data_IF_145268893582
#
_entry.id   IF_145268893582
#
_cell.length_a   1.000
_cell.length_b   1.000
_cell.length_c   1.000
_cell.angle_alpha   90.00
_cell.angle_beta   90.00
_cell.angle_gamma   90.00
#
_symmetry.space_group_name_H-M   'P 1'
#
loop_
_entity.id
_entity.type
_entity.pdbx_description
1 polymer ?
#
# COMPACT_ATOMS: atom_id res chain seq x y z
N UNK A 1 59.03 -46.57 81.80
CA UNK A 1 59.87 -47.95 83.07
C UNK A 1 58.47 -48.38 84.11
N UNK A 2 58.75 -49.88 83.81
CA UNK A 2 60.04 -50.68 83.67
C UNK A 2 60.22 -51.44 82.73
N UNK A 3 61.38 -51.78 82.53
CA UNK A 3 61.80 -52.86 81.63
C UNK A 3 61.22 -54.30 82.72
N UNK A 4 61.42 -55.77 81.73
CA UNK A 4 62.55 -55.97 81.41
C UNK A 4 61.90 -57.52 80.97
N UNK A 5 62.71 -58.13 80.23
CA UNK A 5 62.90 -59.64 79.66
C UNK A 5 62.65 -60.65 78.28
N UNK A 6 63.98 -60.67 77.54
CA UNK A 6 63.79 -61.73 76.83
C UNK A 6 63.62 -62.81 77.68
N UNK A 7 62.93 -64.10 76.64
CA UNK A 7 64.10 -65.41 76.55
C UNK A 7 63.55 -65.85 75.20
N UNK A 8 64.63 -66.80 74.70
CA UNK A 8 64.80 -67.16 73.29
C UNK A 8 64.25 -68.30 73.43
N UNK A 9 63.47 -68.95 72.39
CA UNK A 9 62.71 -70.68 72.24
C UNK A 9 62.88 -71.04 70.70
N UNK A 10 63.82 -71.52 69.99
CA UNK A 10 64.02 -71.81 68.76
C UNK A 10 62.88 -73.70 68.73
N UNK A 11 62.14 -73.99 67.80
CA UNK A 11 61.34 -74.88 67.81
C UNK A 11 60.80 -74.82 66.66
N UNK A 12 61.55 -75.27 65.44
CA UNK A 12 61.18 -75.76 64.40
C UNK A 12 60.93 -76.54 64.10
N UNK A 13 59.19 -76.53 63.30
CA UNK A 13 58.69 -76.82 61.83
C UNK A 13 57.08 -76.40 61.70
N UNK A 14 57.26 -75.63 60.26
CA UNK A 14 56.26 -76.00 59.04
C UNK A 14 56.07 -74.55 58.54
N UNK A 15 55.97 -74.08 57.38
CA UNK A 15 55.57 -73.39 56.74
C UNK A 15 54.49 -72.98 55.95
N UNK A 16 53.36 -73.33 56.42
CA UNK A 16 51.87 -73.15 55.60
C UNK A 16 50.58 -72.51 56.01
N UNK A 17 51.13 -71.13 56.46
CA UNK A 17 50.36 -70.14 56.98
C UNK A 17 50.28 -68.94 56.62
N UNK A 18 51.47 -68.36 55.74
CA UNK A 18 51.70 -67.37 55.80
C UNK A 18 51.55 -66.69 54.53
N UNK A 19 50.76 -67.42 53.48
CA UNK A 19 50.11 -67.20 52.37
C UNK A 19 48.65 -67.14 51.92
N UNK A 20 48.35 -67.38 53.20
CA UNK A 20 46.17 -66.89 53.28
C UNK A 20 46.47 -65.63 53.88
N UNK A 21 47.09 -65.07 54.97
CA UNK A 21 46.87 -63.76 55.08
C UNK A 21 47.09 -62.55 54.15
N UNK A 22 48.38 -62.63 52.77
CA UNK A 22 48.88 -61.72 52.37
C UNK A 22 47.88 -62.13 50.89
N UNK A 23 47.68 -62.82 50.18
CA UNK A 23 46.57 -62.48 49.28
C UNK A 23 45.20 -62.22 49.88
N UNK A 24 44.73 -62.23 51.15
CA UNK A 24 43.30 -61.64 51.60
C UNK A 24 43.56 -60.03 51.89
N UNK A 25 45.23 -59.62 52.43
CA UNK A 25 44.99 -58.61 52.29
C UNK A 25 45.33 -57.68 50.67
N UNK A 26 46.18 -58.52 49.80
CA UNK A 26 46.18 -57.83 48.39
C UNK A 26 44.83 -57.86 47.91
N UNK A 27 43.75 -59.00 48.21
CA UNK A 27 42.49 -58.37 47.58
C UNK A 27 41.77 -57.59 48.20
N UNK A 28 41.84 -56.95 49.55
CA UNK A 28 41.47 -56.35 50.03
C UNK A 28 41.32 -54.73 49.18
N UNK A 29 42.89 -54.71 49.46
CA UNK A 29 43.85 -53.43 48.68
C UNK A 29 43.33 -53.30 47.67
N UNK A 30 43.41 -54.51 46.71
CA UNK A 30 43.27 -54.29 44.95
C UNK A 30 41.35 -53.93 44.99
N UNK A 31 40.95 -54.42 45.53
CA UNK A 31 39.14 -54.46 45.90
C UNK A 31 38.81 -52.70 46.35
N UNK A 32 40.02 -51.96 46.97
CA UNK A 32 39.80 -50.74 47.51
C UNK A 32 40.42 -50.02 46.02
N UNK A 33 41.57 -50.27 45.53
CA UNK A 33 41.83 -49.31 44.82
C UNK A 33 40.58 -49.41 43.25
N UNK A 34 39.93 -50.63 42.80
CA UNK A 34 39.24 -50.78 41.96
C UNK A 34 37.97 -50.16 42.82
N UNK A 35 37.81 -49.79 43.43
CA UNK A 35 36.52 -49.43 44.22
C UNK A 35 36.79 -47.37 43.80
N UNK A 36 37.65 -47.17 44.39
CA UNK A 36 38.23 -45.88 44.17
C UNK A 36 38.52 -45.29 42.72
N UNK A 37 38.94 -46.28 42.08
CA UNK A 37 39.05 -45.89 40.88
C UNK A 37 37.26 -45.94 40.17
N UNK A 38 36.67 -46.97 40.19
CA UNK A 38 35.13 -46.54 39.90
C UNK A 38 34.39 -45.68 40.66
N UNK A 39 34.75 -44.52 41.61
CA UNK A 39 34.21 -43.89 42.42
C UNK A 39 34.97 -42.23 41.51
N UNK A 40 36.09 -42.33 40.90
CA UNK A 40 36.85 -40.98 40.28
C UNK A 40 36.20 -40.97 39.16
N UNK A 41 35.75 -42.08 38.03
CA UNK A 41 35.24 -42.20 36.81
C UNK A 41 34.00 -41.89 36.90
N UNK A 42 33.58 -42.26 37.67
CA UNK A 42 31.81 -41.45 38.15
C UNK A 42 31.67 -40.17 38.37
N UNK A 43 32.63 -39.55 39.53
CA UNK A 43 33.00 -38.30 39.74
C UNK A 43 33.11 -37.33 38.41
N UNK A 44 34.38 -38.17 37.55
CA UNK A 44 34.67 -37.51 36.34
C UNK A 44 33.63 -37.04 35.00
N UNK A 45 32.84 -38.17 35.18
CA UNK A 45 31.65 -38.50 34.23
C UNK A 45 30.58 -37.48 34.63
N UNK A 46 30.25 -37.07 35.65
CA UNK A 46 29.16 -36.24 36.58
C UNK A 46 29.32 -34.81 36.09
N UNK A 47 31.04 -34.64 36.42
CA UNK A 47 31.65 -33.26 36.25
C UNK A 47 31.54 -32.74 34.47
N UNK A 48 31.44 -33.69 33.84
CA UNK A 48 31.02 -33.76 32.30
C UNK A 48 29.89 -33.18 31.93
N UNK A 49 29.19 -33.80 32.59
CA UNK A 49 27.52 -33.93 32.28
C UNK A 49 27.27 -32.82 32.49
N UNK A 50 27.47 -31.91 34.20
CA UNK A 50 27.10 -31.11 34.54
C UNK A 50 27.68 -29.75 33.91
N UNK A 51 29.00 -29.73 33.44
CA UNK A 51 29.74 -29.03 32.37
C UNK A 51 29.31 -28.43 30.64
N UNK A 52 28.99 -30.31 30.52
CA UNK A 52 27.54 -30.05 29.15
C UNK A 52 26.30 -29.48 29.29
N UNK A 53 25.88 -29.63 31.18
CA UNK A 53 24.22 -28.76 31.15
C UNK A 53 23.94 -27.04 31.15
N UNK A 54 25.78 -27.02 32.05
CA UNK A 54 25.90 -25.62 32.20
C UNK A 54 26.51 -24.58 30.66
N UNK A 55 26.99 -25.40 29.95
CA UNK A 55 26.80 -24.54 28.27
C UNK A 55 25.28 -24.54 27.78
N UNK A 56 25.02 -25.75 27.92
CA UNK A 56 23.60 -25.50 27.15
C UNK A 56 22.22 -24.42 27.70
N UNK A 57 22.72 -24.57 28.84
CA UNK A 57 22.13 -23.27 29.59
C UNK A 57 22.05 -21.99 29.07
N UNK A 58 23.63 -21.78 28.93
CA UNK A 58 23.83 -20.34 28.58
C UNK A 58 23.59 -20.26 27.33
N UNK A 59 23.38 -21.20 26.33
CA UNK A 59 23.12 -21.03 25.11
C UNK A 59 21.42 -21.12 24.87
N UNK A 60 20.68 -21.20 25.43
CA UNK A 60 19.44 -20.96 25.41
C UNK A 60 18.91 -19.77 26.12
N UNK A 61 19.65 -19.04 27.57
CA UNK A 61 19.75 -17.66 27.12
C UNK A 61 20.07 -16.84 26.42
N UNK A 62 21.29 -16.76 25.71
CA UNK A 62 21.74 -16.29 24.39
C UNK A 62 20.72 -16.43 23.31
N UNK A 63 19.72 -17.92 23.01
CA UNK A 63 19.14 -17.69 22.14
C UNK A 63 17.25 -16.89 23.11
N UNK A 64 16.93 -16.89 24.12
CA UNK A 64 16.31 -16.33 24.25
C UNK A 64 15.80 -14.76 24.33
N UNK A 65 17.85 -14.09 24.96
CA UNK A 65 17.70 -12.90 24.34
C UNK A 65 18.03 -12.54 23.38
N UNK A 66 18.47 -13.81 22.21
CA UNK A 66 17.99 -12.79 21.05
C UNK A 66 16.66 -12.72 20.06
N UNK A 67 16.01 -13.89 20.62
CA UNK A 67 14.58 -14.09 20.76
C UNK A 67 13.75 -12.83 20.50
N UNK A 68 13.88 -12.45 22.40
CA UNK A 68 12.99 -11.17 22.89
C UNK A 68 13.45 -9.99 22.62
N UNK A 69 14.88 -9.74 21.53
CA UNK A 69 15.59 -8.51 20.65
C UNK A 69 14.25 -8.20 19.17
N UNK A 70 14.61 -10.31 18.87
CA UNK A 70 13.70 -10.19 17.87
C UNK A 70 12.39 -9.42 17.68
N UNK A 71 11.24 -9.98 19.17
CA UNK A 71 10.30 -10.01 19.04
C UNK A 71 10.28 -8.49 19.60
N UNK A 72 10.85 -7.30 19.71
CA UNK A 72 10.97 -6.02 20.11
C UNK A 72 10.86 -5.34 19.34
N UNK A 73 11.72 -5.76 18.24
CA UNK A 73 11.94 -5.35 17.02
C UNK A 73 10.31 -5.40 15.50
N UNK A 74 10.06 -6.68 15.74
CA UNK A 74 8.62 -7.09 15.19
C UNK A 74 7.75 -6.07 15.83
N UNK A 75 7.76 -5.91 16.98
CA UNK A 75 6.31 -4.69 17.83
C UNK A 75 6.54 -3.26 17.43
N UNK A 76 8.48 -2.72 17.16
CA UNK A 76 8.01 -1.66 16.57
C UNK A 76 8.05 -1.61 15.69
N UNK A 77 8.00 -2.67 14.39
CA UNK A 77 8.02 -2.41 12.86
C UNK A 77 6.16 -2.42 12.66
N UNK A 78 5.60 -3.68 13.53
CA UNK A 78 4.15 -3.57 13.33
C UNK A 78 3.18 -2.18 14.02
N UNK A 79 3.72 -1.54 14.79
CA UNK A 79 3.43 0.39 15.42
C UNK A 79 3.69 0.62 14.49
N UNK A 80 4.48 0.72 13.69
CA UNK A 80 4.80 1.81 12.74
C UNK A 80 4.14 1.45 11.31
N UNK A 81 3.87 -0.08 10.93
CA UNK A 81 2.73 -0.50 9.93
C UNK A 81 1.56 0.23 10.27
N UNK A 82 0.70 0.01 11.11
CA UNK A 82 -0.40 0.55 11.87
C UNK A 82 -0.54 2.10 11.81
N UNK A 83 0.29 2.73 12.42
CA UNK A 83 0.13 4.24 12.18
C UNK A 83 0.21 4.56 10.45
N UNK A 84 1.23 4.15 9.70
CA UNK A 84 1.59 3.96 7.96
C UNK A 84 -0.40 3.98 7.17
N UNK A 85 -0.73 2.75 8.07
CA UNK A 85 -2.06 2.63 7.76
C UNK A 85 -3.34 3.43 7.64
N UNK A 86 -3.16 3.92 8.90
CA UNK A 86 -4.12 4.81 9.59
C UNK A 86 -3.90 6.54 8.94
N UNK A 87 -3.30 6.33 8.41
CA UNK A 87 -2.57 7.54 7.64
C UNK A 87 -3.25 7.40 5.76
N UNK A 88 -2.70 5.96 5.60
CA UNK A 88 -3.78 5.96 4.09
C UNK A 88 -4.92 5.67 3.93
N UNK A 89 -5.50 5.30 5.43
CA UNK A 89 -7.14 5.84 5.62
C UNK A 89 -8.02 7.10 5.86
N UNK A 90 -6.94 7.89 6.22
CA UNK A 90 -7.28 9.08 6.14
C UNK A 90 -6.87 9.43 5.21
N UNK A 91 -6.44 10.05 4.28
CA UNK A 91 -5.71 10.05 3.08
C UNK A 91 -6.97 9.55 2.18
N UNK A 92 -7.52 8.11 1.88
CA UNK A 92 -8.36 7.82 1.65
C UNK A 92 -9.83 8.06 1.51
N UNK A 93 -10.08 8.36 2.89
CA UNK A 93 -11.85 9.02 3.10
C UNK A 93 -11.33 10.59 2.22
N UNK A 94 -10.65 11.06 2.68
CA UNK A 94 -9.82 12.78 1.96
C UNK A 94 -10.35 12.37 0.39
N UNK A 95 -9.44 11.42 -0.38
CA UNK A 95 -10.03 11.68 -1.68
C UNK A 95 -11.29 10.90 -2.14
N UNK A 96 -11.81 9.61 -1.49
CA UNK A 96 -13.25 9.86 -1.80
C UNK A 96 -14.63 11.09 -1.41
N UNK A 97 -13.91 11.65 -0.53
CA UNK A 97 -14.66 12.96 -0.39
C UNK A 97 -14.28 13.90 -1.42
N UNK A 98 -12.96 14.33 -1.85
CA UNK A 98 -12.57 15.28 -3.07
C UNK A 98 -13.76 14.35 -4.32
N UNK A 99 -13.84 13.18 -4.61
CA UNK A 99 -14.43 12.12 -6.24
C UNK A 99 -16.01 13.15 -5.56
N UNK A 100 -16.70 12.68 -4.63
CA UNK A 100 -17.99 13.55 -4.16
C UNK A 100 -18.40 14.35 -4.93
N UNK A 101 -17.37 15.69 -4.13
CA UNK A 101 -17.53 17.09 -4.10
C UNK A 101 -17.35 17.49 -6.06
N UNK A 102 -16.39 16.47 -6.83
CA UNK A 102 -16.03 17.07 -8.23
C UNK A 102 -17.62 16.32 -8.90
N UNK A 103 -17.92 14.88 -8.41
CA UNK A 103 -19.09 14.60 -8.93
C UNK A 103 -20.31 15.54 -9.11
N UNK A 104 -20.62 16.33 -8.32
CA UNK A 104 -21.91 17.11 -7.85
C UNK A 104 -21.50 18.64 -8.68
N UNK A 105 -20.09 19.16 -8.89
CA UNK A 105 -19.83 20.40 -9.38
C UNK A 105 -20.00 19.91 -11.05
N UNK A 106 -19.31 18.51 -11.74
CA UNK A 106 -19.91 18.05 -12.69
C UNK A 106 -21.41 17.87 -13.25
N UNK A 107 -22.56 17.75 -11.90
CA UNK A 107 -23.61 17.63 -11.86
C UNK A 107 -24.11 18.55 -12.53
N UNK A 108 -23.83 19.91 -11.33
CA UNK A 108 -23.88 21.42 -11.64
C UNK A 108 -23.80 21.65 -12.90
N UNK A 109 -22.28 21.44 -13.24
CA UNK A 109 -22.23 21.96 -14.89
C UNK A 109 -23.05 21.46 -16.17
N UNK A 110 -23.15 20.00 -16.09
CA UNK A 110 -23.81 19.69 -16.71
C UNK A 110 -25.54 20.01 -16.94
N UNK A 111 -25.69 20.17 -15.50
CA UNK A 111 -27.73 20.97 -15.85
C UNK A 111 -27.45 21.77 -16.22
N UNK A 112 -26.22 23.01 -16.02
CA UNK A 112 -26.29 24.53 -16.58
C UNK A 112 -26.46 24.42 -17.96
N UNK A 113 -25.34 23.39 -18.33
CA UNK A 113 -25.26 22.89 -20.20
C UNK A 113 -26.42 23.39 -20.86
N UNK A 114 -27.04 22.11 -20.65
CA UNK A 114 -28.44 21.64 -20.93
C UNK A 114 -29.45 22.78 -20.91
N UNK A 115 -29.57 23.67 -19.83
CA UNK A 115 -30.34 25.24 -19.51
C UNK A 115 -29.97 25.60 -20.97
N UNK A 116 -28.79 25.83 -21.12
CA UNK A 116 -27.89 27.58 -22.25
C UNK A 116 -28.99 26.69 -23.82
N UNK A 117 -28.00 25.13 -23.76
CA UNK A 117 -28.27 24.60 -25.14
C UNK A 117 -30.36 24.71 -25.47
N UNK A 118 -31.21 24.39 -24.11
CA UNK A 118 -32.36 24.31 -24.35
C UNK A 118 -32.06 25.76 -24.44
N UNK A 119 -31.97 27.08 -24.39
CA UNK A 119 -32.27 28.15 -24.45
C UNK A 119 -31.58 28.63 -25.75
N UNK A 120 -30.52 28.19 -26.02
CA UNK A 120 -29.76 28.73 -27.35
C UNK A 120 -30.81 28.61 -28.59
N UNK A 121 -31.43 26.88 -28.45
CA UNK A 121 -32.22 26.35 -29.29
C UNK A 121 -33.70 27.08 -29.71
N UNK A 122 -34.11 27.05 -28.32
CA UNK A 122 -35.76 28.34 -28.33
C UNK A 122 -35.44 29.31 -29.14
N UNK A 123 -34.29 30.46 -28.83
CA UNK A 123 -33.52 31.86 -29.97
C UNK A 123 -33.44 31.55 -30.77
N UNK A 124 -32.43 29.93 -31.45
CA UNK A 124 -32.38 30.27 -32.50
C UNK A 124 -33.88 29.70 -33.63
N UNK A 125 -35.10 28.89 -32.96
CA UNK A 125 -36.12 28.96 -33.60
C UNK A 125 -36.79 29.85 -33.78
N UNK A 126 -36.66 30.55 -33.23
CA UNK A 126 -37.82 32.16 -32.54
C UNK A 126 -37.16 32.67 -33.70
N UNK A 127 -35.67 33.48 -33.90
CA UNK A 127 -35.31 34.04 -35.07
C UNK A 127 -35.41 33.60 -36.47
N UNK A 128 -35.46 31.96 -36.63
CA UNK A 128 -35.91 31.45 -38.10
C UNK A 128 -37.18 31.55 -38.16
N UNK A 129 -38.06 31.26 -37.47
CA UNK A 129 -39.78 31.79 -37.56
C UNK A 129 -39.66 32.85 -37.95
N UNK A 130 -38.93 34.42 -37.55
CA UNK A 130 -39.00 35.63 -36.93
C UNK A 130 -38.50 36.15 -38.74
N UNK A 131 -37.40 35.48 -39.29
CA UNK A 131 -36.82 35.53 -40.49
C UNK A 131 -37.60 35.48 -41.39
N UNK A 132 -38.51 34.15 -41.49
CA UNK A 132 -39.23 33.72 -42.10
C UNK A 132 -40.91 34.43 -42.79
N UNK A 133 -41.31 35.28 -41.18
CA UNK A 133 -42.16 35.95 -41.28
C UNK A 133 -41.94 37.23 -42.34
N UNK A 134 -40.90 37.60 -42.39
CA UNK A 134 -40.37 38.98 -42.66
C UNK A 134 -40.33 38.72 -44.10
N UNK A 135 -39.65 37.26 -44.42
CA UNK A 135 -39.28 36.96 -45.81
C UNK A 135 -40.96 36.60 -46.45
N UNK A 136 -41.81 36.32 -45.78
CA UNK A 136 -43.36 36.40 -46.34
C UNK A 136 -43.93 38.17 -46.49
N UNK A 137 -43.60 38.22 -45.44
CA UNK A 137 -44.12 39.68 -45.59
C UNK A 137 -43.52 40.67 -46.94
N UNK A 138 -42.43 40.30 -47.02
CA UNK A 138 -41.70 41.21 -48.03
C UNK A 138 -42.46 40.26 -49.53
N UNK A 139 -42.67 38.68 -49.67
CA UNK A 139 -43.01 38.48 -50.56
C UNK A 139 -44.21 38.77 -51.13
N UNK A 140 -45.09 38.99 -50.15
CA UNK A 140 -46.21 39.63 -50.11
C UNK A 140 -46.33 41.24 -50.36
N UNK A 141 -45.50 42.23 -49.96
CA UNK A 141 -45.52 43.29 -50.36
C UNK A 141 -45.09 43.84 -51.79
N UNK A 142 -44.17 42.82 -52.21
CA UNK A 142 -43.64 42.66 -53.78
C UNK A 142 -44.80 42.09 -54.92
N UNK A 143 -46.01 41.09 -54.44
CA UNK A 143 -47.44 40.64 -54.98
C UNK A 143 -47.92 41.39 -54.94
N UNK A 144 -48.16 42.85 -53.82
CA UNK A 144 -49.40 43.26 -53.74
C UNK A 144 -49.27 44.39 -54.87
N UNK A 145 -47.78 44.80 -54.77
CA UNK A 145 -47.67 46.05 -55.74
C UNK A 145 -47.77 45.56 -57.24
N UNK A 146 -48.13 45.01 -57.69
CA UNK A 146 -48.46 44.09 -58.98
C UNK A 146 -50.40 44.73 -59.58
N UNK A 147 -50.96 45.64 -58.91
CA UNK A 147 -52.07 46.12 -58.96
C UNK A 147 -51.96 47.37 -59.23
N UNK A 148 -51.11 48.20 -59.39
CA UNK A 148 -51.35 49.78 -58.93
C UNK A 148 -50.16 50.14 -60.60
N UNK A 149 -51.14 49.86 -61.53
CA UNK A 149 -50.88 51.00 -62.82
C UNK A 149 -51.20 52.43 -62.56
N UNK A 150 -50.20 52.81 -62.21
CA UNK A 150 -50.58 54.30 -62.27
C UNK A 150 -49.46 55.56 -61.91
N UNK A 151 -49.01 56.65 -62.27
CA UNK A 151 -48.36 57.18 -62.12
C UNK A 151 -46.75 57.87 -61.44
N UNK A 152 -46.10 57.75 -62.37
CA UNK A 152 -44.99 59.45 -62.10
C UNK A 152 -44.47 59.51 -61.55
N UNK A 153 -43.55 60.07 -61.86
CA UNK A 153 -42.54 61.32 -61.41
C UNK A 153 -41.80 60.66 -60.00
N UNK A 154 -39.85 61.36 -60.37
CA UNK A 154 -39.50 61.83 -59.53
C UNK A 154 -38.87 60.58 -58.54
N UNK A 155 -37.59 59.99 -59.35
CA UNK A 155 -36.47 59.80 -58.39
C UNK A 155 -36.02 60.89 -57.45
N UNK A 156 -35.56 60.53 -56.01
CA UNK A 156 -35.46 62.02 -55.27
C UNK A 156 -33.59 61.75 -55.43
N UNK A 157 -33.28 62.97 -55.63
CA UNK A 157 -31.61 63.70 -55.35
C UNK A 157 -31.02 63.33 -54.08
N UNK A 158 -31.92 62.45 -53.41
CA UNK A 158 -31.73 62.39 -51.39
C UNK A 158 -30.75 61.37 -51.61
N UNK A 159 -30.48 60.27 -52.42
CA UNK A 159 -30.18 59.33 -52.20
C UNK A 159 -28.23 59.45 -51.44
N UNK A 160 -27.99 60.72 -50.84
CA UNK A 160 -26.76 60.46 -50.20
C UNK A 160 -26.43 60.18 -48.80
N UNK A 161 -27.29 60.83 -47.86
CA UNK A 161 -27.63 60.07 -47.07
C UNK A 161 -27.56 59.10 -46.10
N UNK A 162 -29.34 58.23 -46.49
CA UNK A 162 -29.17 56.97 -45.97
C UNK A 162 -28.70 55.63 -46.85
N UNK A 163 -28.17 55.82 -47.83
CA UNK A 163 -26.93 55.39 -48.35
C UNK A 163 -25.99 55.25 -47.47
N UNK A 164 -25.31 56.58 -46.85
CA UNK A 164 -24.18 56.16 -46.24
C UNK A 164 -24.64 56.00 -44.42
N UNK A 165 -25.97 56.21 -44.19
CA UNK A 165 -26.21 56.04 -42.77
C UNK A 165 -25.99 54.24 -42.73
N UNK A 166 -26.72 53.84 -43.92
CA UNK A 166 -26.72 52.02 -44.14
C UNK A 166 -25.42 51.87 -43.91
N UNK A 167 -24.16 52.20 -44.65
CA UNK A 167 -23.24 52.07 -44.92
C UNK A 167 -22.36 52.03 -43.52
N UNK A 168 -22.46 53.44 -42.99
CA UNK A 168 -21.97 53.17 -41.62
C UNK A 168 -22.28 51.94 -40.64
N UNK A 169 -23.51 51.75 -40.59
CA UNK A 169 -24.35 50.86 -39.74
C UNK A 169 -23.97 49.73 -40.01
N UNK A 170 -23.48 49.29 -41.25
CA UNK A 170 -23.14 47.65 -41.88
C UNK A 170 -22.02 47.82 -41.29
N UNK A 171 -20.87 48.98 -41.21
CA UNK A 171 -19.32 48.81 -41.05
C UNK A 171 -19.57 48.44 -39.36
N UNK A 172 -20.05 49.18 -38.54
CA UNK A 172 -20.35 49.35 -37.07
C UNK A 172 -20.72 47.53 -36.95
N UNK A 173 -21.59 47.34 -37.11
CA UNK A 173 -21.74 45.76 -37.09
C UNK A 173 -21.00 44.84 -37.67
N UNK A 174 -20.17 45.44 -38.84
CA UNK A 174 -18.86 44.33 -39.02
C UNK A 174 -17.85 44.33 -38.04
N UNK A 175 -17.43 45.94 -37.35
CA UNK A 175 -16.35 45.94 -36.51
C UNK A 175 -17.03 45.22 -35.14
N UNK A 176 -18.50 45.11 -34.92
CA UNK A 176 -18.79 44.22 -33.98
C UNK A 176 -18.66 42.55 -33.84
N UNK A 177 -18.87 42.19 -35.39
CA UNK A 177 -19.01 40.82 -35.03
C UNK A 177 -17.49 40.51 -35.39
N UNK A 178 -16.75 41.04 -35.91
CA UNK A 178 -15.02 40.98 -35.92
C UNK A 178 -14.81 40.60 -34.75
N UNK A 179 -14.83 41.42 -33.74
CA UNK A 179 -14.74 41.39 -31.96
C UNK A 179 -15.52 40.30 -30.84
N UNK A 180 -16.62 39.52 -31.83
CA UNK A 180 -17.15 38.57 -31.29
C UNK A 180 -16.02 37.39 -31.64
N UNK A 181 -15.96 37.46 -32.95
CA UNK A 181 -15.56 36.35 -33.85
C UNK A 181 -13.58 36.32 -33.14
N UNK A 182 -13.36 37.52 -32.85
CA UNK A 182 -12.04 37.14 -32.40
C UNK A 182 -11.61 36.24 -30.74
N UNK A 183 -13.16 37.54 -29.80
CA UNK A 183 -12.99 36.50 -28.61
C UNK A 183 -13.71 35.09 -28.89
N UNK A 184 -14.65 34.58 -29.69
CA UNK A 184 -14.61 32.94 -30.27
C UNK A 184 -12.97 32.29 -30.16
N UNK A 185 -12.87 32.90 -30.77
CA UNK A 185 -11.03 32.38 -31.45
C UNK A 185 -10.19 31.94 -30.81
N UNK A 186 -10.19 32.90 -29.68
CA UNK A 186 -9.78 32.73 -28.04
C UNK A 186 -9.81 32.00 -27.45
N UNK A 187 -11.45 31.88 -26.93
CA UNK A 187 -11.75 30.97 -25.72
C UNK A 187 -11.96 29.69 -26.74
N UNK A 188 -11.89 29.42 -27.98
CA UNK A 188 -11.41 28.11 -28.85
C UNK A 188 -10.29 27.64 -28.38
N UNK A 189 -9.18 28.18 -28.77
CA UNK A 189 -7.95 28.15 -27.98
C UNK A 189 -8.04 27.68 -26.79
N UNK A 190 -8.64 28.16 -26.04
CA UNK A 190 -8.65 28.19 -24.55
C UNK A 190 -8.90 26.62 -24.16
N UNK A 191 -10.02 26.48 -24.92
CA UNK A 191 -10.75 25.32 -24.73
C UNK A 191 -9.84 24.00 -25.40
N UNK A 192 -9.11 24.19 -26.74
CA UNK A 192 -8.24 23.36 -27.04
C UNK A 192 -7.28 23.15 -25.65
N UNK A 193 -6.32 23.69 -25.57
CA UNK A 193 -5.44 23.84 -24.08
C UNK A 193 -6.16 23.06 -23.06
N UNK A 194 -7.00 23.33 -22.83
CA UNK A 194 -7.41 22.32 -21.91
C UNK A 194 -8.13 20.90 -21.87
N UNK A 195 -8.74 20.84 -22.96
CA UNK A 195 -8.45 19.48 -23.53
C UNK A 195 -7.24 18.78 -23.40
N UNK A 196 -6.09 19.42 -23.93
CA UNK A 196 -5.25 18.43 -24.06
C UNK A 196 -4.92 18.10 -23.19
N UNK A 197 -4.43 19.42 -21.72
CA UNK A 197 -4.02 19.15 -20.19
C UNK A 197 -5.36 17.87 -19.75
N UNK A 198 -6.57 17.75 -19.89
CA UNK A 198 -7.20 16.97 -19.31
C UNK A 198 -6.79 15.31 -19.90
N UNK A 199 -6.16 15.27 -21.54
CA UNK A 199 -6.08 14.02 -22.00
C UNK A 199 -4.95 13.62 -21.38
N UNK A 200 -3.94 14.37 -21.03
CA UNK A 200 -2.91 14.32 -20.30
C UNK A 200 -2.99 13.76 -18.49
N UNK A 201 -3.87 14.49 -18.00
CA UNK A 201 -4.18 14.20 -16.75
C UNK A 201 -4.72 12.65 -16.65
N UNK A 202 -5.70 12.12 -18.14
CA UNK A 202 -5.96 11.04 -17.86
C UNK A 202 -4.99 9.72 -18.23
N UNK A 203 -3.95 10.11 -18.64
CA UNK A 203 -3.29 9.07 -19.21
C UNK A 203 -1.99 8.88 -17.69
N UNK A 204 -1.91 10.05 -17.39
CA UNK A 204 -1.41 9.85 -15.35
C UNK A 204 -2.29 9.11 -14.24
N UNK A 205 -3.41 9.38 -14.37
CA UNK A 205 -4.60 8.68 -13.65
C UNK A 205 -4.51 7.32 -14.28
N UNK A 206 -4.90 7.00 -15.51
CA UNK A 206 -4.45 5.29 -15.94
C UNK A 206 -3.22 4.65 -15.34
N UNK A 207 -2.29 5.48 -15.35
CA UNK A 207 -0.69 5.02 -15.01
C UNK A 207 -0.53 4.10 -13.53
N UNK A 208 -1.37 5.60 -12.82
CA UNK A 208 -1.25 5.29 -11.30
C UNK A 208 -2.51 4.41 -10.59
N UNK A 209 -3.03 4.09 -12.06
CA UNK A 209 -4.30 2.72 -11.42
C UNK A 209 -3.52 1.40 -11.55
N UNK A 210 -2.42 1.46 -13.01
CA UNK A 210 -2.30 0.21 -13.05
C UNK A 210 -0.90 0.36 -12.15
N UNK A 211 -0.64 1.28 -11.39
CA UNK A 211 0.69 0.74 -10.15
C UNK A 211 -0.42 0.26 -8.69
N UNK A 212 -0.81 0.99 -8.31
CA UNK A 212 -2.09 0.30 -7.60
C UNK A 212 -2.64 -0.89 -7.91
N UNK A 213 -3.05 -1.13 -8.93
CA UNK A 213 -3.39 -2.60 -9.40
C UNK A 213 -2.08 -3.57 -8.85
N UNK A 214 -0.97 -3.57 -9.16
CA UNK A 214 0.52 -3.98 -9.37
C UNK A 214 0.64 -4.54 -7.70
N UNK A 215 0.97 -3.12 -7.21
CA UNK A 215 0.68 -3.02 -5.71
C UNK A 215 0.04 -3.48 -4.93
N UNK A 216 -1.49 -3.71 -5.52
CA UNK A 216 -2.26 -4.55 -4.64
C UNK A 216 -2.83 -6.58 -5.15
N UNK A 217 -1.63 -6.64 -6.03
CA UNK A 217 -1.14 -8.00 -6.47
C UNK A 217 0.16 -8.51 -5.78
N UNK A 218 0.61 -7.27 -4.92
CA UNK A 218 1.99 -8.03 -4.32
C UNK A 218 1.45 -7.94 -3.13
N UNK A 219 0.77 -7.26 -2.65
CA UNK A 219 0.42 -6.99 -0.95
C UNK A 219 -0.66 -8.34 -1.00
N UNK A 220 -1.41 -8.99 -2.00
CA UNK A 220 -2.49 -10.29 -1.84
C UNK A 220 -0.81 -11.54 -1.74
N UNK A 221 -0.08 -11.49 -2.57
CA UNK A 221 1.31 -11.88 -2.34
C UNK A 221 1.76 -12.65 -1.14
N UNK A 222 2.01 -11.10 -0.66
CA UNK A 222 2.71 -11.12 0.67
C UNK A 222 1.48 -11.50 1.88
N UNK A 223 0.70 -11.72 1.70
CA UNK A 223 -1.16 -11.76 2.82
C UNK A 223 -0.47 -13.71 2.65
N UNK A 224 -0.29 -14.03 1.34
CA UNK A 224 -0.17 -15.75 1.25
C UNK A 224 1.11 -16.33 1.90
N UNK A 225 2.24 -15.85 1.82
CA UNK A 225 3.14 -15.76 1.75
C UNK A 225 3.16 -15.80 3.78
N UNK A 226 2.41 -14.90 4.51
CA UNK A 226 2.45 -14.91 5.69
C UNK A 226 1.28 -15.53 6.14
N UNK A 227 0.20 -16.45 5.71
CA UNK A 227 -0.61 -17.50 5.83
C UNK A 227 0.16 -18.52 6.14
N UNK A 228 1.09 -18.75 4.91
CA UNK A 228 1.93 -20.11 4.94
C UNK A 228 3.16 -20.06 5.88
N UNK A 229 3.87 -18.84 6.33
CA UNK A 229 4.42 -18.35 7.80
C UNK A 229 3.38 -18.80 8.89
N UNK A 230 2.39 -18.73 9.38
CA UNK A 230 1.68 -18.68 10.38
C UNK A 230 1.29 -20.45 10.11
N UNK A 231 0.99 -21.28 10.13
CA UNK A 231 0.72 -22.80 9.21
C UNK A 231 1.99 -23.45 9.81
N UNK A 232 3.13 -22.87 8.99
CA UNK A 232 4.61 -23.33 9.69
C UNK A 232 5.05 -23.34 10.65
N UNK A 233 4.67 -22.42 11.28
CA UNK A 233 4.70 -21.48 12.83
C UNK A 233 3.82 -22.71 14.10
N UNK A 234 2.61 -22.98 13.38
CA UNK A 234 1.49 -23.64 14.12
C UNK A 234 2.54 -25.28 14.12
N UNK A 235 3.05 -25.45 13.27
CA UNK A 235 3.33 -27.12 12.75
C UNK A 235 4.57 -27.49 14.14
N UNK A 236 5.27 -26.00 13.78
CA UNK A 236 6.71 -26.35 14.45
C UNK A 236 6.14 -26.02 16.37
N UNK A 237 4.86 -24.92 16.36
CA UNK A 237 4.52 -25.16 18.02
C UNK A 237 3.85 -26.58 18.85
N UNK A 238 3.23 -27.46 17.49
CA UNK A 238 2.92 -28.78 17.75
C UNK A 238 3.98 -29.95 17.56
N UNK A 239 4.85 -30.07 17.01
CA UNK A 239 6.09 -30.77 16.69
C UNK A 239 7.06 -30.61 18.90
N UNK A 240 7.26 -29.21 18.40
CA UNK A 240 7.70 -28.72 20.15
C UNK A 240 6.94 -29.56 21.65
N UNK A 241 5.77 -29.45 20.85
CA UNK A 241 4.76 -29.95 22.40
C UNK A 241 5.09 -31.38 22.16
N UNK A 242 4.81 -32.16 21.26
CA UNK A 242 5.40 -33.55 21.38
C UNK A 242 6.55 -34.06 21.43
N UNK A 243 7.38 -33.44 21.19
CA UNK A 243 9.32 -33.30 21.66
C UNK A 243 9.20 -33.57 22.98
N UNK A 244 8.64 -32.67 23.69
CA UNK A 244 8.54 -31.80 24.99
C UNK A 244 7.91 -33.23 25.99
N UNK A 245 6.61 -33.96 25.39
CA UNK A 245 5.57 -34.87 26.11
C UNK A 245 7.04 -36.05 25.40
N UNK A 246 7.64 -36.31 24.78
CA UNK A 246 8.55 -37.88 24.64
C UNK A 246 9.83 -37.37 25.07
N UNK A 247 9.81 -36.52 25.72
CA UNK A 247 11.42 -36.05 26.79
C UNK A 247 10.95 -36.44 28.22
N UNK A 248 9.74 -36.55 28.62
CA UNK A 248 9.40 -36.56 30.31
C UNK A 248 9.02 -38.33 30.36
#
# INVERSE_FOLDING_TARGET
>A
MPEVGCCVGMGTSRPVAVLRGVVVVAHRMSNNEQCCQGWMTKLEQRTIELASASSREALLKRELESLTAACARAEAKATGLEEEKKDWQMEKKQLEAEVDRIHNEECEVRSRLEKERAEHQRTRVHLELRCEGLQKQRQEALLGDSGAMGVGLAAPAGGSSLARFQLESCQLRVAQLEKELELHRSTQQQVQSLLGRISELEAELRLAFNDCRAAEAKAKETEKIQDELEATRDMLTVTKEQLSVTNS
#
